data_IF_505729406642
#
_entry.id   IF_505729406642
#
_cell.length_a   1.000
_cell.length_b   1.000
_cell.length_c   1.000
_cell.angle_alpha   90.00
_cell.angle_beta   90.00
_cell.angle_gamma   90.00
#
_symmetry.space_group_name_H-M   'P 1'
#
loop_
_entity.id
_entity.type
_entity.pdbx_description
1 polymer ?
#
# COMPACT_ATOMS: atom_id res chain seq x y z
N UNK A 1 26.44 -24.10 23.27
CA UNK A 1 26.61 -23.44 22.06
C UNK A 1 25.08 -23.49 21.25
N UNK A 2 24.25 -22.63 21.15
CA UNK A 2 23.07 -22.48 20.61
C UNK A 2 23.07 -22.42 19.10
N UNK A 3 22.41 -22.87 18.01
CA UNK A 3 22.54 -22.16 16.91
C UNK A 3 21.26 -21.21 16.74
N UNK A 4 21.57 -19.60 16.67
CA UNK A 4 20.67 -19.00 16.47
C UNK A 4 20.10 -19.13 14.98
N UNK A 5 18.85 -20.04 14.61
CA UNK A 5 18.53 -20.09 13.30
C UNK A 5 18.24 -18.41 12.21
N UNK A 6 18.92 -17.85 11.93
CA UNK A 6 18.23 -16.61 11.41
C UNK A 6 17.12 -17.13 10.39
N UNK A 7 16.34 -16.56 10.78
CA UNK A 7 14.46 -17.19 10.51
C UNK A 7 14.69 -15.93 8.84
N UNK A 8 15.75 -15.84 8.44
CA UNK A 8 15.71 -14.73 7.10
C UNK A 8 15.29 -15.70 5.91
N UNK A 9 13.73 -16.73 5.69
CA UNK A 9 13.68 -16.87 4.87
C UNK A 9 13.81 -16.72 3.19
N UNK A 10 14.97 -16.91 2.39
CA UNK A 10 15.32 -15.89 1.10
C UNK A 10 14.06 -16.91 0.53
N UNK A 11 13.47 -15.88 -0.33
CA UNK A 11 12.44 -15.83 -1.18
C UNK A 11 13.10 -16.30 -2.80
N UNK A 12 12.46 -17.64 -3.13
CA UNK A 12 12.41 -18.02 -4.45
C UNK A 12 12.09 -16.79 -5.67
N UNK A 13 12.85 -16.61 -7.17
CA UNK A 13 12.45 -16.08 -8.03
C UNK A 13 11.08 -16.52 -8.12
N UNK A 14 10.73 -17.50 -8.42
CA UNK A 14 9.21 -17.71 -8.50
C UNK A 14 7.99 -17.37 -7.62
N UNK A 15 8.36 -17.06 -6.16
CA UNK A 15 7.32 -16.44 -5.32
C UNK A 15 7.42 -15.13 -5.90
N UNK A 16 8.91 -14.26 -5.73
CA UNK A 16 8.88 -13.05 -6.12
C UNK A 16 8.00 -12.81 -7.46
N UNK A 17 8.27 -13.83 -8.19
CA UNK A 17 7.05 -13.18 -9.34
C UNK A 17 5.85 -13.22 -9.47
N UNK A 18 5.32 -14.33 -8.36
CA UNK A 18 3.82 -14.76 -7.97
C UNK A 18 3.28 -12.98 -6.87
N UNK A 19 4.40 -12.59 -6.40
CA UNK A 19 3.92 -11.40 -5.91
C UNK A 19 4.16 -10.08 -6.37
N UNK A 20 4.99 -9.82 -7.55
CA UNK A 20 4.97 -9.22 -8.68
C UNK A 20 3.69 -8.94 -9.11
N UNK A 21 3.04 -10.21 -9.73
CA UNK A 21 1.90 -10.29 -10.52
C UNK A 21 0.57 -9.83 -9.51
N UNK A 22 0.50 -10.33 -8.38
CA UNK A 22 -0.28 -9.93 -7.32
C UNK A 22 -0.06 -8.12 -7.02
N UNK A 23 0.89 -7.47 -7.07
CA UNK A 23 1.03 -6.28 -6.79
C UNK A 23 -0.16 -5.63 -8.30
N UNK A 24 0.45 -6.44 -9.23
CA UNK A 24 0.32 -5.23 -10.46
C UNK A 24 -1.08 -5.83 -10.71
N UNK A 25 -2.16 -6.73 -10.61
CA UNK A 25 -3.66 -7.16 -10.66
C UNK A 25 -3.68 -7.82 -9.54
N UNK A 26 -4.40 -7.72 -8.80
CA UNK A 26 -4.52 -8.95 -7.52
C UNK A 26 -5.84 -9.86 -8.00
N UNK A 27 -5.85 -11.10 -7.66
CA UNK A 27 -6.93 -11.90 -8.02
C UNK A 27 -7.23 -13.08 -7.43
N UNK A 28 -8.30 -13.98 -7.18
CA UNK A 28 -8.46 -14.34 -5.76
C UNK A 28 -7.84 -14.45 -4.70
N UNK A 29 -7.88 -15.26 -4.51
CA UNK A 29 -7.76 -15.17 -2.20
C UNK A 29 -6.50 -14.61 -2.22
N UNK A 30 -5.07 -15.09 -2.88
CA UNK A 30 -4.22 -14.59 -2.92
C UNK A 30 -3.62 -13.01 -3.47
N UNK A 31 -4.93 -12.39 -4.05
CA UNK A 31 -4.88 -11.37 -4.14
C UNK A 31 -5.48 -10.61 -3.12
N UNK A 32 -6.33 -11.23 -2.76
CA UNK A 32 -7.63 -10.51 -1.27
C UNK A 32 -6.18 -10.66 -0.16
N UNK A 33 -5.20 -11.22 0.24
CA UNK A 33 -4.50 -11.62 1.47
C UNK A 33 -3.56 -10.04 0.61
N UNK A 34 -2.63 -9.89 -0.26
CA UNK A 34 -2.04 -9.00 -1.15
C UNK A 34 -2.61 -7.65 -0.86
N UNK A 35 -4.15 -7.73 -0.70
CA UNK A 35 -4.08 -6.67 -0.81
C UNK A 35 -4.84 -5.80 1.15
N UNK A 36 -4.44 -6.78 1.96
CA UNK A 36 -4.25 -6.39 3.21
C UNK A 36 -3.17 -6.42 3.10
N UNK A 37 -2.03 -7.46 3.09
CA UNK A 37 -0.83 -6.87 3.34
C UNK A 37 -0.51 -5.51 2.71
N UNK A 38 -0.61 -5.28 1.77
CA UNK A 38 -0.59 -3.59 1.24
C UNK A 38 -1.17 -2.59 1.82
N UNK A 39 -2.35 -2.88 2.63
CA UNK A 39 -3.20 -2.25 3.56
C UNK A 39 -2.34 -1.67 4.96
N UNK A 40 -2.05 -2.79 5.04
CA UNK A 40 -1.06 -2.52 6.78
C UNK A 40 0.15 -2.10 6.45
N UNK A 41 0.97 -2.04 5.24
CA UNK A 41 2.36 -1.40 5.46
C UNK A 41 1.93 -0.24 4.88
N UNK A 42 1.07 0.26 3.80
CA UNK A 42 0.73 1.53 3.55
C UNK A 42 0.64 2.26 4.70
N UNK A 43 -0.66 1.96 5.16
CA UNK A 43 -1.03 3.07 6.36
C UNK A 43 0.41 3.29 7.36
N UNK A 44 1.06 2.36 7.71
CA UNK A 44 2.83 3.33 8.49
C UNK A 44 2.98 4.25 7.27
N UNK A 45 3.20 4.30 6.26
CA UNK A 45 3.85 5.36 5.29
C UNK A 45 3.09 6.47 5.33
N UNK A 46 1.87 6.50 5.01
CA UNK A 46 1.04 7.24 5.19
C UNK A 46 0.71 7.82 6.30
N UNK A 47 0.95 7.72 7.41
CA UNK A 47 0.89 7.80 8.97
C UNK A 47 2.26 8.89 9.21
N UNK A 48 3.21 7.74 8.48
CA UNK A 48 4.68 8.78 8.97
C UNK A 48 4.92 9.90 7.99
N UNK A 49 4.18 10.33 6.77
CA UNK A 49 3.90 11.15 5.43
C UNK A 49 3.11 12.03 6.63
N UNK A 50 1.94 12.22 7.14
CA UNK A 50 1.33 12.74 7.37
C UNK A 50 2.08 13.76 8.49
N UNK A 51 2.99 13.15 9.88
CA UNK A 51 3.54 13.51 10.68
C UNK A 51 4.40 14.38 10.28
N UNK A 52 5.32 14.12 8.95
CA UNK A 52 6.26 14.44 8.30
C UNK A 52 5.92 15.71 7.50
N UNK A 53 4.69 15.63 7.17
CA UNK A 53 4.43 17.03 6.11
C UNK A 53 4.16 17.89 6.90
N UNK A 54 3.05 17.57 7.90
CA UNK A 54 2.02 18.66 9.27
C UNK A 54 1.21 19.70 7.82
N UNK A 55 0.33 18.71 7.08
CA UNK A 55 -0.42 19.62 6.15
C UNK A 55 -1.50 20.44 7.18
N UNK A 56 -1.81 21.40 6.68
CA UNK A 56 -2.53 22.54 7.44
C UNK A 56 -4.01 22.18 6.51
N UNK A 57 -5.22 22.86 7.66
CA UNK A 57 -6.53 22.93 6.88
C UNK A 57 -6.60 23.83 5.61
N UNK A 58 -7.12 23.61 4.61
CA UNK A 58 -7.51 24.04 3.73
C UNK A 58 -6.12 23.65 2.16
N UNK A 59 -5.46 22.76 2.63
CA UNK A 59 -4.55 22.02 1.97
C UNK A 59 -5.13 20.88 0.77
N UNK A 60 -4.23 21.08 -0.35
CA UNK A 60 -4.97 19.57 -0.91
C UNK A 60 -3.67 18.84 -1.06
N UNK A 61 -3.73 17.05 -0.81
CA UNK A 61 -3.09 16.20 -0.87
C UNK A 61 -3.17 15.36 -2.46
N UNK A 62 -2.79 15.06 -2.48
CA UNK A 62 -2.59 14.32 -4.29
C UNK A 62 -1.69 12.87 -3.49
N UNK A 63 -2.60 11.21 -3.78
CA UNK A 63 -2.02 10.52 -3.03
C UNK A 63 -1.89 9.95 -4.67
N UNK A 64 -0.64 9.32 -5.31
CA UNK A 64 -0.53 8.64 -6.84
C UNK A 64 0.10 7.25 -6.04
N UNK A 65 -0.93 6.20 -6.81
CA UNK A 65 -0.95 4.67 -7.02
C UNK A 65 -2.25 4.50 -5.25
N UNK A 66 -3.32 4.92 -5.19
CA UNK A 66 -3.42 4.51 -3.94
C UNK A 66 -4.22 3.35 -3.92
N UNK A 67 -3.62 2.14 -4.91
CA UNK A 67 -4.47 0.97 -5.01
C UNK A 67 -5.88 0.87 -4.31
N UNK A 68 -6.66 -0.04 -3.77
CA UNK A 68 -7.90 -0.19 -3.38
C UNK A 68 -8.64 1.30 -2.36
N UNK A 69 -7.57 2.08 -1.77
CA UNK A 69 -8.20 3.21 -0.69
C UNK A 69 -8.83 2.86 0.39
N UNK A 70 -8.25 2.33 0.87
CA UNK A 70 -8.66 1.46 2.53
C UNK A 70 -8.69 2.20 3.54
N UNK A 71 -7.99 3.09 3.42
CA UNK A 71 -7.35 3.91 4.30
C UNK A 71 -8.32 5.23 4.46
N UNK A 72 -9.52 5.15 3.43
CA UNK A 72 -10.38 6.39 3.12
C UNK A 72 -11.38 6.58 4.67
N UNK A 73 -11.88 4.88 5.01
CA UNK A 73 -12.82 4.80 5.68
C UNK A 73 -12.81 5.31 7.41
N UNK A 74 -11.42 5.89 7.48
CA UNK A 74 -11.24 6.48 9.08
C UNK A 74 -11.81 8.08 8.97
N UNK A 75 -11.67 8.66 10.42
CA UNK A 75 -12.23 10.13 10.74
C UNK A 75 -11.04 10.91 9.95
N UNK A 76 -9.88 10.34 9.65
CA UNK A 76 -8.75 10.70 8.95
C UNK A 76 -8.80 12.17 7.52
N UNK A 77 -9.98 11.14 6.74
CA UNK A 77 -10.12 12.22 5.55
C UNK A 77 -11.00 13.58 5.76
N UNK A 78 -11.67 13.49 6.73
CA UNK A 78 -12.47 14.65 7.17
C UNK A 78 -11.83 15.91 7.69
N UNK A 79 -10.35 16.14 7.38
CA UNK A 79 -9.52 16.88 7.97
C UNK A 79 -8.75 17.65 7.03
N UNK A 80 -9.20 17.44 5.40
CA UNK A 80 -8.39 17.77 4.48
C UNK A 80 -8.94 17.07 3.24
N UNK A 81 -8.62 18.06 1.72
CA UNK A 81 -9.21 17.69 0.99
C UNK A 81 -8.62 16.78 -0.01
N UNK A 82 -8.65 15.22 -0.20
CA UNK A 82 -7.70 14.14 -0.77
C UNK A 82 -8.05 14.35 -1.93
N UNK A 83 -6.91 13.88 -3.33
CA UNK A 83 -7.21 13.73 -4.65
C UNK A 83 -6.96 12.58 -4.69
N UNK A 84 -7.66 11.96 -5.69
CA UNK A 84 -6.85 10.41 -6.00
C UNK A 84 -6.55 10.37 -7.38
N UNK A 85 -5.55 10.14 -8.34
CA UNK A 85 -5.08 10.09 -9.71
C UNK A 85 -4.79 8.66 -9.60
N UNK A 86 -5.65 8.07 -10.70
CA UNK A 86 -5.44 6.52 -11.16
C UNK A 86 -4.89 6.80 -12.90
N UNK A 87 -3.60 6.28 -13.16
CA UNK A 87 -3.65 6.19 -14.50
C UNK A 87 -4.16 5.50 -14.93
N UNK A 88 -4.97 5.52 -15.90
CA UNK A 88 -5.54 4.31 -17.00
C UNK A 88 -5.00 4.36 -17.99
N UNK A 89 -4.02 3.40 -17.62
CA UNK A 89 -3.73 2.50 -19.11
C UNK A 89 -4.62 1.72 -19.57
N UNK A 90 -5.37 2.97 -20.54
CA UNK A 90 -6.46 2.02 -21.66
C UNK A 90 -5.88 1.90 -22.48
N UNK A 91 -5.24 0.47 -22.58
CA UNK A 91 -4.96 -0.53 -23.37
C UNK A 91 -6.31 -0.72 -24.47
N UNK A 92 -6.12 -0.11 -25.78
CA UNK A 92 -6.39 -0.48 -26.99
C UNK A 92 -6.31 -2.07 -27.25
#
# INVERSE_FOLDING_TARGET
MGNSENNNKELTVEQIREIAAQLRNPTGEKGIEMGHIMNEANVAMIDHTFETLQPVSGESILEIGHGNAHHLNGSRHKLYRTGYFRNHASGS
#
